data_IF_624514265004
#
_entry.id   IF_624514265004
#
_cell.length_a   1.000
_cell.length_b   1.000
_cell.length_c   1.000
_cell.angle_alpha   90.00
_cell.angle_beta   90.00
_cell.angle_gamma   90.00
#
_symmetry.space_group_name_H-M   'P 1'
#
loop_
_entity.id
_entity.type
_entity.pdbx_description
1 polymer ?
#
# COMPACT_ATOMS: atom_id res chain seq x y z
N UNK A 1 3.26 33.02 0.03
CA UNK A 1 4.34 32.18 0.39
C UNK A 1 3.63 31.20 0.41
N UNK A 2 2.88 30.77 0.82
CA UNK A 2 2.00 29.28 0.25
C UNK A 2 2.37 29.27 -1.36
N UNK A 3 1.86 29.52 -2.16
CA UNK A 3 1.94 29.61 -3.55
C UNK A 3 3.65 29.89 -4.22
N UNK A 4 4.16 30.64 -3.58
CA UNK A 4 5.88 30.71 -3.77
C UNK A 4 6.47 29.50 -3.09
N UNK A 5 6.08 28.81 -2.06
CA UNK A 5 6.53 27.19 -1.79
C UNK A 5 6.66 26.24 -2.83
N UNK A 6 4.85 26.31 -3.18
CA UNK A 6 4.58 25.21 -4.37
C UNK A 6 5.11 25.78 -5.62
N UNK A 7 5.84 26.68 -5.83
CA UNK A 7 6.67 26.79 -7.38
C UNK A 7 7.94 26.49 -7.06
N UNK A 8 8.41 26.90 -5.81
CA UNK A 8 9.81 26.68 -5.54
C UNK A 8 9.64 25.08 -5.43
N UNK A 9 9.45 24.43 -4.80
CA UNK A 9 9.06 22.86 -5.20
C UNK A 9 9.04 22.21 -5.94
N UNK A 10 8.47 22.92 -6.88
CA UNK A 10 7.92 22.48 -8.26
C UNK A 10 9.44 22.88 -9.13
N UNK A 11 10.17 23.65 -9.16
CA UNK A 11 11.73 24.02 -9.50
C UNK A 11 12.35 23.26 -9.12
N UNK A 12 12.40 22.71 -8.15
CA UNK A 12 13.43 22.15 -7.37
C UNK A 12 13.32 20.72 -8.00
N UNK A 13 12.19 20.07 -7.89
CA UNK A 13 12.59 18.44 -8.89
C UNK A 13 12.12 18.25 -9.86
N UNK A 14 12.02 19.86 -10.91
CA UNK A 14 12.46 19.98 -12.50
C UNK A 14 14.24 19.95 -12.71
N UNK A 15 14.10 20.53 -11.58
CA UNK A 15 15.91 20.95 -11.56
C UNK A 15 17.26 19.71 -11.56
N UNK A 16 16.44 18.93 -10.14
CA UNK A 16 16.91 17.43 -9.78
C UNK A 16 16.43 16.24 -10.86
N UNK A 17 15.35 17.01 -11.59
CA UNK A 17 15.03 15.68 -13.05
C UNK A 17 16.14 16.26 -13.90
N UNK A 18 16.61 16.91 -14.75
CA UNK A 18 17.81 17.27 -15.39
C UNK A 18 18.97 16.74 -14.79
N UNK A 19 19.12 17.55 -13.49
CA UNK A 19 20.81 16.53 -12.65
C UNK A 19 20.74 15.20 -13.22
N UNK A 20 19.76 14.43 -12.72
CA UNK A 20 19.31 13.14 -12.76
C UNK A 20 19.85 12.94 -13.98
N UNK A 21 19.36 13.27 -15.28
CA UNK A 21 19.38 12.87 -16.84
C UNK A 21 20.96 12.98 -16.64
N UNK A 22 21.85 14.26 -16.09
CA UNK A 22 23.43 14.07 -16.33
C UNK A 22 24.12 13.26 -15.47
N UNK A 23 23.91 12.90 -14.46
CA UNK A 23 23.92 12.08 -13.01
C UNK A 23 23.40 11.17 -12.65
N UNK A 24 22.90 10.37 -12.42
CA UNK A 24 21.66 9.40 -11.81
C UNK A 24 22.59 9.37 -10.35
N UNK A 25 23.47 8.66 -10.42
CA UNK A 25 23.73 8.23 -9.22
C UNK A 25 24.44 9.22 -8.43
N UNK A 26 24.85 10.54 -8.39
CA UNK A 26 24.84 11.30 -7.59
C UNK A 26 23.77 12.23 -7.19
N UNK A 27 22.60 12.64 -7.79
CA UNK A 27 21.54 13.68 -7.78
C UNK A 27 20.11 12.61 -7.18
N UNK A 28 19.98 11.43 -7.33
CA UNK A 28 18.75 10.47 -7.72
C UNK A 28 18.10 10.87 -5.65
N UNK A 29 19.14 10.21 -4.70
CA UNK A 29 18.71 11.14 -3.61
C UNK A 29 17.76 12.09 -3.27
N UNK A 30 18.81 13.49 -3.78
CA UNK A 30 17.79 14.66 -4.09
C UNK A 30 16.88 14.42 -4.34
N UNK A 31 16.30 14.13 -5.49
CA UNK A 31 15.41 14.16 -6.19
C UNK A 31 14.13 13.30 -5.41
N UNK A 32 14.80 12.54 -4.70
CA UNK A 32 13.68 11.77 -4.26
C UNK A 32 13.29 12.29 -2.55
N UNK A 33 14.58 12.83 -2.26
CA UNK A 33 14.00 14.11 -1.15
C UNK A 33 12.79 14.93 -1.85
N UNK A 34 13.46 15.93 -2.93
CA UNK A 34 12.93 17.11 -3.01
C UNK A 34 10.70 16.52 -3.54
N UNK A 35 11.04 15.20 -4.20
CA UNK A 35 9.43 14.87 -4.70
C UNK A 35 8.56 14.76 -3.11
N UNK A 36 9.11 14.18 -2.14
CA UNK A 36 8.77 13.29 -1.06
C UNK A 36 8.21 15.08 -0.03
N UNK A 37 9.01 15.90 0.10
CA UNK A 37 8.98 17.34 0.31
C UNK A 37 7.72 17.77 -0.51
N UNK A 38 7.73 18.56 -1.85
CA UNK A 38 6.31 18.53 -2.55
C UNK A 38 5.66 17.88 -2.33
N UNK A 39 5.26 16.56 -2.35
CA UNK A 39 4.18 15.43 -2.05
C UNK A 39 3.58 16.40 -0.69
N UNK A 40 4.38 16.22 0.56
CA UNK A 40 3.57 16.49 1.71
C UNK A 40 3.29 18.29 1.78
N UNK A 41 3.73 19.09 0.93
CA UNK A 41 2.93 20.43 0.73
C UNK A 41 1.95 20.20 -0.34
N UNK A 42 1.85 19.54 -1.24
CA UNK A 42 0.20 19.67 -2.33
C UNK A 42 -0.65 18.85 -1.21
N UNK A 43 -0.05 17.90 -0.57
CA UNK A 43 -1.14 17.34 0.80
C UNK A 43 -1.69 18.49 1.54
N UNK A 44 -0.30 19.26 2.22
CA UNK A 44 -1.00 20.50 3.17
C UNK A 44 -1.83 21.23 1.92
N UNK A 45 -1.59 21.69 1.53
CA UNK A 45 -2.54 22.30 -0.03
C UNK A 45 -4.00 21.93 -0.11
N UNK A 46 -4.08 20.63 -0.19
CA UNK A 46 -5.32 20.07 -0.30
C UNK A 46 -5.26 19.19 -1.91
N UNK A 47 -4.29 19.14 -2.50
CA UNK A 47 -3.74 18.51 -3.60
C UNK A 47 -3.72 17.13 -2.95
N UNK A 48 -4.33 16.13 -2.95
CA UNK A 48 -3.78 14.98 -2.31
C UNK A 48 -3.57 14.19 -3.69
N UNK A 49 -4.33 13.97 -4.76
CA UNK A 49 -4.11 13.35 -5.45
C UNK A 49 -2.29 13.98 -6.71
N UNK A 50 -2.25 15.03 -6.73
CA UNK A 50 -0.49 15.29 -6.72
C UNK A 50 0.48 14.73 -5.70
N UNK A 51 0.17 15.20 -4.20
CA UNK A 51 0.57 14.59 -3.52
C UNK A 51 0.36 12.55 -3.44
N UNK A 52 -0.05 11.69 -3.89
CA UNK A 52 -0.27 10.75 -4.45
C UNK A 52 1.02 10.49 -5.52
N UNK A 53 0.86 11.12 -6.63
CA UNK A 53 1.66 11.14 -7.52
C UNK A 53 3.07 11.24 -7.18
N UNK A 54 3.51 12.40 -6.77
CA UNK A 54 5.16 12.55 -5.99
C UNK A 54 5.04 11.11 -5.07
N UNK A 55 4.41 11.44 -4.03
CA UNK A 55 5.36 9.91 -3.08
C UNK A 55 5.26 8.67 -3.74
N UNK A 56 4.72 8.12 -4.87
CA UNK A 56 4.90 7.22 -5.54
C UNK A 56 5.92 7.77 -6.57
N UNK A 57 6.04 8.32 -7.29
CA UNK A 57 7.18 8.69 -7.89
C UNK A 57 8.20 8.85 -7.18
N UNK A 58 9.12 9.30 -6.14
CA UNK A 58 9.98 8.85 -5.01
C UNK A 58 9.67 7.63 -4.60
N UNK A 59 8.97 6.70 -4.30
CA UNK A 59 9.29 5.04 -3.55
C UNK A 59 9.39 4.72 -4.88
N UNK A 60 8.87 4.74 -6.03
CA UNK A 60 9.57 3.71 -7.72
C UNK A 60 11.29 4.04 -7.62
N UNK A 61 11.58 5.53 -7.86
CA UNK A 61 12.79 5.90 -7.53
C UNK A 61 13.87 5.40 -6.71
N UNK A 62 13.61 5.03 -5.08
CA UNK A 62 14.22 4.46 -4.43
C UNK A 62 14.01 3.02 -4.10
N UNK A 63 12.98 2.75 -4.47
CA UNK A 63 12.24 1.40 -4.65
C UNK A 63 14.88 -0.08 -4.89
N UNK A 64 14.96 0.82 -6.33
CA UNK A 64 16.23 -0.78 -6.11
C UNK A 64 17.23 -0.19 -5.13
N UNK A 65 17.40 1.24 -4.32
CA UNK A 65 18.54 1.46 -3.80
C UNK A 65 18.22 0.56 -1.98
N UNK A 66 16.88 0.83 -1.98
CA UNK A 66 16.02 0.24 -0.82
C UNK A 66 16.72 -1.34 -0.66
N UNK A 67 16.51 -1.76 -1.89
CA UNK A 67 16.91 -3.47 -1.96
C UNK A 67 18.07 -3.66 -1.98
N UNK A 68 19.44 -2.72 -2.31
CA UNK A 68 20.68 -2.77 -2.51
C UNK A 68 20.86 -2.58 -0.92
N UNK A 69 20.86 -1.55 -0.42
CA UNK A 69 20.95 -1.15 0.89
C UNK A 69 19.70 -1.09 1.68
N UNK A 70 19.07 -2.19 2.46
CA UNK A 70 17.65 -2.03 3.19
C UNK A 70 17.79 -1.01 4.40
N UNK A 71 19.31 -1.38 5.44
CA UNK A 71 19.12 0.19 6.35
C UNK A 71 19.65 1.37 5.78
N UNK A 72 20.05 1.47 4.73
CA UNK A 72 19.93 3.31 4.27
C UNK A 72 19.07 3.79 4.17
N UNK A 73 18.22 2.89 3.47
CA UNK A 73 17.02 3.51 2.69
C UNK A 73 16.02 2.79 2.87
N UNK A 74 15.47 2.11 3.21
CA UNK A 74 14.41 1.31 3.78
C UNK A 74 13.43 2.25 4.62
N UNK A 75 14.00 3.11 5.60
CA UNK A 75 13.26 3.90 6.58
C UNK A 75 12.61 5.14 5.50
N UNK A 76 13.33 5.84 4.54
CA UNK A 76 12.87 6.51 3.76
C UNK A 76 12.12 6.07 3.05
N UNK A 77 11.76 4.72 2.16
CA UNK A 77 10.58 4.22 1.40
C UNK A 77 9.85 3.81 2.22
N UNK A 78 9.79 3.50 3.70
CA UNK A 78 8.45 3.24 4.66
C UNK A 78 7.57 4.64 4.77
N UNK A 79 8.96 6.05 4.91
CA UNK A 79 8.27 7.49 5.62
C UNK A 79 7.57 7.18 3.81
N UNK A 80 8.01 7.42 2.93
CA UNK A 80 6.93 7.83 1.53
C UNK A 80 6.17 7.39 1.59
N UNK A 81 5.92 5.47 1.60
CA UNK A 81 4.75 5.05 1.58
C UNK A 81 3.28 5.16 2.44
N UNK A 82 3.91 5.49 3.72
CA UNK A 82 3.37 6.10 4.67
C UNK A 82 2.65 7.77 4.11
N UNK A 83 3.23 8.42 3.59
CA UNK A 83 3.13 9.86 3.64
C UNK A 83 1.89 9.32 2.48
N UNK A 84 1.90 8.21 1.53
CA UNK A 84 1.14 8.58 0.40
C UNK A 84 -0.17 7.64 0.60
N UNK A 85 -0.37 6.61 1.76
CA UNK A 85 -1.37 6.31 2.39
C UNK A 85 -2.35 7.01 2.76
N UNK A 86 -2.00 7.90 3.51
CA UNK A 86 -2.51 9.22 4.01
C UNK A 86 -3.10 10.36 3.10
N UNK A 87 -2.29 10.50 2.16
CA UNK A 87 -3.10 11.28 0.22
C UNK A 87 -4.08 10.56 0.37
N UNK A 88 -3.32 8.84 -0.30
CA UNK A 88 -5.19 8.13 -0.76
C UNK A 88 -5.91 8.50 0.36
N UNK A 89 -6.26 8.21 1.75
CA UNK A 89 -6.97 8.45 2.86
C UNK A 89 -7.82 10.37 2.31
N UNK A 90 -7.07 11.26 2.30
CA UNK A 90 -7.65 12.27 2.17
C UNK A 90 -8.35 12.37 0.50
N UNK A 91 -8.02 11.93 -0.39
CA UNK A 91 -8.34 11.76 -1.50
C UNK A 91 -9.92 10.68 -1.85
N UNK A 92 -10.03 9.93 -0.58
CA UNK A 92 -11.18 9.13 -0.47
C UNK A 92 -10.99 8.02 -1.36
N UNK A 93 -9.63 7.36 -1.61
CA UNK A 93 -8.95 6.30 -2.63
C UNK A 93 -8.31 5.41 -1.34
N UNK A 94 -8.70 5.05 -0.49
CA UNK A 94 -7.97 3.97 0.66
C UNK A 94 -7.84 2.75 0.01
N UNK A 95 -8.87 2.04 -1.18
CA UNK A 95 -8.76 1.48 -1.60
C UNK A 95 -7.29 0.94 -2.72
N UNK A 96 -7.34 2.05 -3.12
CA UNK A 96 -5.81 2.00 -3.88
C UNK A 96 -4.54 1.37 -3.22
N UNK A 97 -4.23 1.87 -1.91
CA UNK A 97 -3.33 1.70 -1.28
C UNK A 97 -3.06 -0.18 -1.43
N UNK A 98 -4.55 -1.38 -1.44
CA UNK A 98 -4.03 -2.36 -1.96
C UNK A 98 -3.33 -2.75 -2.96
N UNK A 99 -3.45 -1.91 -4.15
CA UNK A 99 -2.27 -1.91 -5.25
C UNK A 99 -0.32 -0.98 -5.01
N UNK A 100 -0.81 -0.19 -3.79
CA UNK A 100 0.97 0.10 -3.32
C UNK A 100 1.26 -0.96 -2.61
N UNK A 101 0.68 -1.65 -1.74
CA UNK A 101 1.39 -3.12 -0.97
C UNK A 101 1.71 -4.02 -2.03
N UNK A 102 0.86 -4.43 -3.11
CA UNK A 102 1.14 -5.54 -4.26
C UNK A 102 2.66 -4.91 -4.91
N UNK A 103 2.55 -3.57 -5.48
CA UNK A 103 4.16 -3.05 -5.92
C UNK A 103 5.30 -3.09 -5.22
N UNK A 104 5.05 -2.37 -3.52
CA UNK A 104 5.94 -2.66 -2.95
C UNK A 104 6.74 -3.64 -1.69
N UNK A 105 5.45 -4.29 -2.01
CA UNK A 105 5.53 -5.38 -0.69
C UNK A 105 4.88 -5.08 0.71
N UNK A 106 4.62 -5.85 1.60
CA UNK A 106 3.71 -5.46 2.99
C UNK A 106 5.14 -4.70 3.84
N UNK A 107 5.93 -5.41 3.70
CA UNK A 107 7.29 -4.73 4.59
C UNK A 107 7.69 -3.69 4.39
N UNK A 108 7.60 -3.01 3.37
CA UNK A 108 7.31 -1.53 2.71
C UNK A 108 6.93 -0.43 3.73
N UNK A 109 5.55 -0.74 4.14
CA UNK A 109 4.91 0.35 5.05
C UNK A 109 4.96 -0.05 6.35
N UNK A 110 5.90 -1.24 7.12
CA UNK A 110 5.83 -1.85 8.14
C UNK A 110 7.07 -1.15 8.72
N UNK A 111 6.43 -0.03 9.62
CA UNK A 111 7.19 0.28 10.74
C UNK A 111 7.15 -0.79 11.68
N UNK A 112 8.24 -1.37 12.29
CA UNK A 112 8.26 -2.81 12.98
C UNK A 112 7.55 -3.46 13.09
N UNK A 113 6.81 -4.33 12.32
CA UNK A 113 5.23 -4.23 12.26
C UNK A 113 4.76 -5.77 13.49
N UNK A 114 3.56 -4.67 14.37
CA UNK A 114 3.84 -5.75 15.38
C UNK A 114 3.50 -6.97 15.04
N UNK A 115 4.09 -8.25 15.56
CA UNK A 115 3.55 -9.59 15.23
C UNK A 115 1.61 -10.02 14.92
N UNK A 116 0.84 -9.40 15.41
CA UNK A 116 -0.42 -9.17 14.82
C UNK A 116 -0.81 -8.55 13.65
N UNK A 117 0.27 -7.71 12.90
CA UNK A 117 0.24 -7.04 11.09
C UNK A 117 0.89 -8.02 10.57
N UNK A 118 1.91 -8.73 10.89
CA UNK A 118 2.31 -9.54 10.22
C UNK A 118 1.37 -10.73 9.72
N UNK A 119 1.08 -11.60 11.37
CA UNK A 119 0.09 -12.57 10.66
C UNK A 119 -1.33 -12.18 9.94
N UNK A 120 -1.33 -11.23 9.87
CA UNK A 120 -2.96 -10.66 9.15
C UNK A 120 -2.69 -10.72 8.43
N UNK A 121 -1.77 -10.20 7.63
CA UNK A 121 -1.04 -9.87 6.10
C UNK A 121 -0.85 -11.32 5.49
N UNK A 122 -0.16 -12.38 6.48
CA UNK A 122 -0.03 -13.64 5.94
C UNK A 122 -1.39 -14.18 5.68
N UNK A 123 -2.49 -14.13 6.32
CA UNK A 123 -3.38 -14.94 6.67
C UNK A 123 -4.44 -13.84 5.37
N UNK A 124 -4.13 -12.74 4.67
CA UNK A 124 -4.44 -12.10 3.86
C UNK A 124 -3.68 -12.91 2.68
N UNK A 125 -2.68 -12.55 2.45
CA UNK A 125 -2.19 -13.64 1.05
C UNK A 125 -2.36 -15.17 1.13
N UNK A 126 -2.98 -15.71 2.09
CA UNK A 126 -3.52 -17.14 1.73
C UNK A 126 -4.12 -17.35 1.47
N UNK A 127 -5.32 -16.33 2.17
CA UNK A 127 -7.03 -16.38 1.51
C UNK A 127 -6.79 -15.59 -0.07
N UNK A 128 -5.90 -15.03 -0.87
CA UNK A 128 -5.70 -14.74 -1.81
C UNK A 128 -5.73 -16.20 -2.58
N UNK A 129 -4.52 -16.45 -2.51
CA UNK A 129 -3.68 -17.74 -3.43
C UNK A 129 -4.77 -18.89 -3.10
N UNK A 130 -5.74 -19.03 -2.14
CA UNK A 130 -6.37 -20.42 -1.74
C UNK A 130 -7.71 -20.04 -3.21
N UNK A 131 -8.28 -18.95 -3.26
CA UNK A 131 -9.43 -17.90 -3.65
C UNK A 131 -8.97 -18.19 -4.83
N UNK A 132 -7.91 -17.79 -4.89
CA UNK A 132 -7.42 -18.07 -6.68
C UNK A 132 -7.26 -19.14 -7.08
N UNK A 133 -6.75 -20.44 -6.30
CA UNK A 133 -7.36 -21.14 -6.53
C UNK A 133 -8.21 -22.44 -6.76
N UNK A 134 -9.15 -21.91 -6.00
CA UNK A 134 -10.89 -22.09 -6.23
C UNK A 134 -11.21 -21.77 -7.32
N UNK A 135 -11.17 -20.29 -8.00
CA UNK A 135 -11.65 -19.73 -9.04
C UNK A 135 -10.77 -20.69 -10.18
N UNK A 136 -9.60 -20.85 -10.03
CA UNK A 136 -9.14 -21.40 -11.57
C UNK A 136 -9.79 -23.41 -11.76
N UNK A 137 -9.89 -23.95 -10.63
CA UNK A 137 -10.41 -24.95 -10.57
C UNK A 137 -11.77 -25.39 -9.82
N UNK A 138 -12.82 -24.91 -9.83
CA UNK A 138 -13.92 -25.10 -8.82
C UNK A 138 -14.42 -26.15 -8.42
N UNK A 139 -14.08 -26.24 -6.75
CA UNK A 139 -14.50 -27.81 -6.63
C UNK A 139 -15.22 -27.07 -4.94
N UNK A 140 -16.13 -27.96 -4.36
CA UNK A 140 -16.19 -27.91 -3.14
C UNK A 140 -15.17 -27.75 -1.87
N UNK A 141 -14.45 -28.69 -2.47
CA UNK A 141 -13.31 -28.84 -1.78
C UNK A 141 -12.15 -27.39 -1.98
N UNK A 142 -12.17 -26.74 -2.79
CA UNK A 142 -11.51 -25.82 -3.15
C UNK A 142 -11.30 -24.68 -2.42
N UNK A 143 -13.69 -24.45 -2.87
CA UNK A 143 -14.19 -23.58 -1.87
C UNK A 143 -13.69 -23.58 -0.54
N UNK A 144 -14.05 -24.68 0.11
CA UNK A 144 -13.95 -25.00 1.29
C UNK A 144 -12.39 -24.62 2.11
N UNK A 145 -11.27 -24.70 1.19
CA UNK A 145 -10.26 -24.07 1.85
C UNK A 145 -9.96 -22.82 2.09
N UNK A 146 -10.82 -22.20 0.67
CA UNK A 146 -10.88 -20.73 1.16
C UNK A 146 -11.88 -19.68 2.14
N UNK A 147 -12.69 -20.64 2.03
CA UNK A 147 -13.59 -20.67 3.43
C UNK A 147 -12.52 -20.51 4.68
N UNK A 148 -12.20 -21.75 5.06
CA UNK A 148 -11.09 -22.07 5.93
C UNK A 148 -9.82 -20.74 6.04
N UNK A 149 -9.26 -20.80 5.28
CA UNK A 149 -8.44 -19.02 5.44
C UNK A 149 -9.01 -17.81 5.73
N UNK A 150 -10.18 -17.47 5.29
CA UNK A 150 -11.10 -16.79 5.62
C UNK A 150 -11.66 -16.68 7.28
N UNK A 151 -12.03 -17.88 7.55
CA UNK A 151 -12.33 -17.78 8.79
C UNK A 151 -10.69 -17.89 9.83
N UNK A 152 -9.80 -17.90 9.53
CA UNK A 152 -8.43 -17.89 9.88
C UNK A 152 -8.36 -16.30 10.34
N UNK A 153 -8.35 -15.80 9.07
CA UNK A 153 -8.40 -13.93 9.10
C UNK A 153 -9.18 -13.93 9.96
N UNK A 154 -10.66 -14.05 10.07
CA UNK A 154 -11.20 -13.15 11.30
C UNK A 154 -11.31 -13.70 12.18
N UNK A 155 -11.04 -14.79 12.71
CA UNK A 155 -10.36 -15.27 13.94
C UNK A 155 -9.35 -14.26 14.55
N UNK A 156 -7.92 -14.47 13.83
CA UNK A 156 -6.73 -13.27 14.24
C UNK A 156 -7.53 -11.98 14.45
N UNK A 157 -8.25 -11.46 13.14
CA UNK A 157 -8.63 -9.64 13.55
C UNK A 157 -9.52 -9.69 14.80
N UNK A 158 -9.87 -10.56 15.32
CA UNK A 158 -10.85 -10.46 16.60
C UNK A 158 -10.36 -11.01 17.56
N UNK A 159 -9.12 -11.57 17.54
CA UNK A 159 -8.12 -11.33 19.11
C UNK A 159 -7.15 -10.25 18.80
N UNK A 160 -7.60 -9.50 18.12
CA UNK A 160 -6.73 -8.30 17.84
C UNK A 160 -7.34 -6.75 17.85
N UNK A 161 -8.64 -6.59 18.26
CA UNK A 161 -9.73 -5.76 18.15
C UNK A 161 -8.86 -4.83 18.60
N UNK A 162 -8.09 -4.06 19.89
CA UNK A 162 -7.44 -3.17 20.12
C UNK A 162 -6.67 -2.63 19.64
N UNK A 163 -6.40 -3.13 18.16
CA UNK A 163 -5.18 -2.85 17.18
C UNK A 163 -5.82 -2.07 16.02
N UNK A 164 -6.25 -0.27 16.69
CA UNK A 164 -6.25 0.56 15.38
C UNK A 164 -6.24 0.66 13.87
N UNK A 165 -4.85 0.10 13.77
CA UNK A 165 -3.94 -0.47 12.66
C UNK A 165 -5.10 -0.99 11.98
N UNK A 166 -5.56 -2.45 12.69
CA UNK A 166 -6.62 -3.22 11.95
C UNK A 166 -7.36 -3.57 11.57
N UNK A 167 -8.10 -1.87 11.70
CA UNK A 167 -9.51 -1.84 11.46
C UNK A 167 -9.97 -1.58 9.96
N UNK A 168 -9.21 -1.62 9.05
CA UNK A 168 -9.90 -1.08 7.59
C UNK A 168 -9.70 -2.67 7.06
N UNK A 169 -9.09 -3.73 7.26
CA UNK A 169 -8.99 -5.10 7.47
C UNK A 169 -10.38 -6.03 7.97
N UNK A 170 -10.27 -5.73 9.10
CA UNK A 170 -11.47 -6.07 9.93
C UNK A 170 -12.93 -5.63 9.16
N UNK A 171 -13.20 -4.65 8.59
CA UNK A 171 -14.34 -4.12 7.63
C UNK A 171 -14.73 -4.99 6.80
N UNK A 172 -13.42 -4.82 5.85
CA UNK A 172 -13.13 -5.74 4.58
C UNK A 172 -13.68 -7.33 4.72
N UNK A 173 -12.99 -7.90 5.48
CA UNK A 173 -13.34 -9.26 6.14
C UNK A 173 -14.93 -9.78 6.53
N UNK A 174 -15.45 -8.72 7.22
CA UNK A 174 -16.64 -9.11 8.02
C UNK A 174 -18.08 -8.62 6.60
N UNK A 175 -17.61 -7.91 6.09
CA UNK A 175 -18.37 -7.72 4.85
C UNK A 175 -18.18 -8.82 3.64
N UNK A 176 -17.33 -9.56 4.05
CA UNK A 176 -16.67 -10.74 2.56
C UNK A 176 -17.56 -12.06 3.87
N UNK A 177 -17.55 -12.01 4.76
CA UNK A 177 -18.36 -13.22 5.66
C UNK A 177 -19.40 -12.79 5.41
N UNK A 178 -20.35 -11.60 5.55
CA UNK A 178 -21.78 -11.36 5.27
C UNK A 178 -22.12 -11.79 3.75
N UNK A 179 -21.45 -11.46 2.66
CA UNK A 179 -21.56 -11.92 1.10
C UNK A 179 -21.80 -13.29 1.46
N UNK A 180 -20.79 -14.03 2.60
CA UNK A 180 -21.02 -15.92 2.30
C UNK A 180 -22.14 -16.30 3.09
N UNK A 181 -22.32 -15.81 4.10
CA UNK A 181 -23.47 -16.31 4.67
C UNK A 181 -25.05 -16.06 3.57
N UNK A 182 -24.97 -14.86 2.99
CA UNK A 182 -26.40 -14.56 2.51
C UNK A 182 -26.49 -15.18 1.71
N UNK A 183 -25.45 -16.33 0.88
CA UNK A 183 -26.44 -17.32 -0.07
C UNK A 183 -25.61 -17.01 -1.27
N UNK A 184 -25.02 -15.85 -1.53
CA UNK A 184 -24.12 -15.27 -2.72
C UNK A 184 -23.23 -16.10 -3.06
N UNK A 185 -23.25 -17.43 -3.46
CA UNK A 185 -22.11 -17.85 -4.22
C UNK A 185 -21.99 -17.62 -5.49
N UNK A 186 -20.58 -17.11 -6.27
CA UNK A 186 -20.72 -16.22 -7.45
C UNK A 186 -21.01 -18.29 -8.19
N UNK A 187 -22.24 -17.40 -8.82
CA UNK A 187 -22.54 -18.90 -9.56
C UNK A 187 -21.49 -18.65 -10.89
N UNK A 188 -21.35 -20.69 -10.76
CA UNK A 188 -20.61 -20.94 -11.91
C UNK A 188 -20.47 -20.40 -13.00
N UNK A 189 -20.12 -19.09 -13.68
CA UNK A 189 -20.23 -19.24 -14.81
C UNK A 189 -20.03 -20.27 -15.72
N UNK A 190 -20.93 -20.95 -16.08
CA UNK A 190 -21.00 -21.75 -17.65
C UNK A 190 -21.42 -21.07 -18.57
N UNK A 191 -19.84 -20.74 -19.28
CA UNK A 191 -19.64 -20.66 -20.34
C UNK A 191 -18.74 -21.35 -21.29
#
# INVERSE_FOLDING_TARGET
>A
RREEAMAVSKEAVELYRELVAKNRDAFLPNLITALGGRGRALLGAGDADGAVACFLEAARALRPLAAAHPAAFGQLLRALLRDCAQALQAAGREGEFTAVLAEFGAEAVADEMPPAWQEALRLIEALAETHKAAAAAPSPAAWATAQAALAKLAAHLAAHEDAPFLEPVRRAVAKALQATQDGSRPAPDTA
#
